data_IF_561559824938
#
_entry.id   IF_561559824938
#
_cell.length_a   1.000
_cell.length_b   1.000
_cell.length_c   1.000
_cell.angle_alpha   90.00
_cell.angle_beta   90.00
_cell.angle_gamma   90.00
#
_symmetry.space_group_name_H-M   'P 1'
#
loop_
_entity.id
_entity.type
_entity.pdbx_description
1 polymer ?
#
# COMPACT_ATOMS: atom_id res chain seq x y z
N UNK A 1 7.59 -6.13 -12.23
CA UNK A 1 5.96 -6.31 -12.02
C UNK A 1 5.19 -6.88 -11.11
N UNK A 2 4.26 -6.63 -10.54
CA UNK A 2 4.01 -7.36 -9.41
C UNK A 2 3.28 -9.02 -9.78
N UNK A 3 2.40 -8.95 -10.52
CA UNK A 3 1.71 -10.11 -11.08
C UNK A 3 2.51 -11.33 -11.10
N UNK A 4 4.14 -11.28 -11.59
CA UNK A 4 5.26 -11.58 -12.08
C UNK A 4 5.71 -12.11 -10.88
N UNK A 5 5.52 -11.40 -9.67
CA UNK A 5 5.93 -11.60 -8.00
C UNK A 5 5.04 -12.53 -7.48
N UNK A 6 3.97 -12.82 -7.81
CA UNK A 6 2.67 -13.13 -7.31
C UNK A 6 2.35 -14.76 -8.38
N UNK A 7 3.44 -15.00 -9.35
CA UNK A 7 3.51 -16.39 -10.39
C UNK A 7 1.62 -16.28 -10.93
N UNK A 8 1.27 -14.99 -10.98
CA UNK A 8 -0.13 -15.45 -11.65
C UNK A 8 -0.19 -15.44 -13.43
N UNK A 9 -0.89 -16.37 -13.44
CA UNK A 9 -1.00 -16.53 -14.87
C UNK A 9 -1.28 -15.71 -16.02
N UNK A 10 -1.21 -15.55 -16.88
CA UNK A 10 -2.12 -14.46 -17.63
C UNK A 10 -3.22 -14.96 -18.32
N UNK A 11 -3.69 -15.93 -17.96
CA UNK A 11 -5.20 -15.85 -17.62
C UNK A 11 -5.99 -15.95 -16.54
N UNK A 12 -5.47 -16.23 -15.41
CA UNK A 12 -5.57 -15.66 -14.47
C UNK A 12 -5.81 -14.26 -14.16
N UNK A 13 -4.79 -13.57 -14.54
CA UNK A 13 -5.10 -12.22 -14.81
C UNK A 13 -5.87 -11.63 -15.47
N UNK A 14 -6.40 -11.85 -16.58
CA UNK A 14 -7.80 -11.82 -17.58
C UNK A 14 -8.58 -11.98 -16.60
N UNK A 15 -8.64 -13.14 -15.82
CA UNK A 15 -9.87 -13.33 -15.31
C UNK A 15 -9.96 -12.91 -13.66
N UNK A 16 -9.07 -12.41 -13.60
CA UNK A 16 -9.25 -11.09 -11.91
C UNK A 16 -9.43 -9.77 -12.71
N UNK A 17 -9.20 -9.43 -13.61
CA UNK A 17 -9.55 -8.15 -14.09
C UNK A 17 -10.94 -8.10 -14.79
N UNK A 18 -11.73 -9.35 -15.25
CA UNK A 18 -13.09 -9.48 -15.18
C UNK A 18 -14.01 -9.48 -14.69
N UNK A 19 -13.62 -10.23 -13.39
CA UNK A 19 -14.28 -9.94 -12.08
C UNK A 19 -13.05 -9.94 -10.47
N UNK A 20 -12.65 -9.03 -10.27
CA UNK A 20 -11.82 -8.75 -9.20
C UNK A 20 -12.68 -8.86 -7.69
N UNK A 21 -13.95 -8.99 -7.67
CA UNK A 21 -15.25 -9.86 -6.57
C UNK A 21 -15.34 -11.34 -6.91
N UNK A 22 -15.01 -11.75 -8.01
CA UNK A 22 -14.69 -13.34 -7.46
C UNK A 22 -13.84 -13.46 -6.37
N UNK A 23 -12.53 -12.97 -6.44
CA UNK A 23 -11.19 -13.15 -5.69
C UNK A 23 -12.19 -12.59 -3.87
N UNK A 24 -11.98 -13.18 -2.81
CA UNK A 24 -12.26 -12.18 -1.92
C UNK A 24 -11.00 -11.68 -0.95
N UNK A 25 -11.38 -10.18 -0.52
CA UNK A 25 -10.79 -9.66 -0.29
C UNK A 25 -10.10 -10.47 1.38
N UNK A 26 -8.68 -10.56 1.68
CA UNK A 26 -8.46 -10.79 3.05
C UNK A 26 -8.21 -10.01 3.77
N UNK A 27 -9.17 -9.36 4.73
CA UNK A 27 -8.48 -7.82 5.23
C UNK A 27 -7.36 -7.98 6.21
N UNK A 28 -6.45 -7.20 6.73
CA UNK A 28 -5.15 -7.44 7.68
C UNK A 28 -5.57 -7.39 9.06
N UNK A 29 -5.72 -8.51 9.65
CA UNK A 29 -5.63 -8.47 11.22
C UNK A 29 -4.98 -7.64 12.12
N UNK A 30 -3.46 -7.83 11.92
CA UNK A 30 -2.38 -7.59 12.59
C UNK A 30 -1.83 -6.07 12.01
N UNK A 31 -1.77 -5.10 13.22
CA UNK A 31 -1.58 -3.53 12.79
C UNK A 31 0.20 -3.54 11.48
N UNK A 32 1.01 -4.65 11.93
CA UNK A 32 1.88 -4.83 10.62
C UNK A 32 1.61 -5.38 9.63
N UNK A 33 0.52 -6.27 9.12
CA UNK A 33 -0.26 -6.66 8.27
C UNK A 33 -0.42 -5.15 7.47
N UNK A 34 -1.19 -4.83 8.05
CA UNK A 34 -1.26 -3.18 7.73
C UNK A 34 -0.71 -2.41 7.15
N UNK A 35 0.36 -2.27 7.69
CA UNK A 35 1.41 -1.45 7.66
C UNK A 35 2.40 -1.98 6.42
N UNK A 36 2.37 -3.40 6.05
CA UNK A 36 2.76 -4.40 4.69
C UNK A 36 2.01 -3.52 3.82
N UNK A 37 0.40 -4.03 3.77
CA UNK A 37 -0.21 -3.69 2.88
C UNK A 37 -0.17 -2.12 2.09
N UNK A 38 0.06 -1.56 3.70
CA UNK A 38 0.27 0.11 3.09
C UNK A 38 1.62 0.22 1.97
N UNK A 39 2.73 -0.67 2.42
CA UNK A 39 4.07 -0.20 1.74
C UNK A 39 3.63 -0.53 0.03
N UNK A 40 3.13 -2.01 0.28
CA UNK A 40 2.96 -2.59 -1.32
C UNK A 40 2.14 -1.13 -1.98
N UNK A 41 1.18 -0.87 -1.19
CA UNK A 41 -0.30 0.14 -2.48
C UNK A 41 0.50 1.19 -2.43
N UNK A 42 1.66 1.73 -1.50
CA UNK A 42 2.15 2.79 -1.88
C UNK A 42 3.35 3.05 -2.80
N UNK A 43 4.00 1.79 -3.17
CA UNK A 43 4.80 1.25 -4.35
C UNK A 43 4.24 1.49 -5.44
N UNK A 44 2.11 1.09 -5.35
CA UNK A 44 1.40 0.90 -6.42
C UNK A 44 1.09 2.28 -6.96
N UNK A 45 0.76 2.93 -6.01
CA UNK A 45 0.84 4.71 -5.97
C UNK A 45 1.44 5.77 -6.44
N UNK A 46 2.68 5.54 -5.60
CA UNK A 46 4.10 6.17 -6.19
C UNK A 46 4.56 5.56 -8.13
N UNK A 47 4.24 4.62 -8.53
CA UNK A 47 4.47 4.57 -9.59
C UNK A 47 5.06 5.69 -10.61
N UNK A 48 6.08 5.62 -11.63
CA UNK A 48 6.60 7.11 -12.28
C UNK A 48 7.27 7.80 -11.32
N UNK A 49 8.01 7.44 -10.37
CA UNK A 49 8.01 8.73 -9.53
C UNK A 49 7.69 10.20 -9.18
N UNK A 50 6.22 9.98 -9.34
CA UNK A 50 5.52 10.82 -8.96
C UNK A 50 4.80 11.61 -7.66
N UNK A 51 5.06 12.06 -7.08
CA UNK A 51 4.11 12.50 -5.92
C UNK A 51 3.73 14.01 -5.80
N UNK A 52 1.97 13.84 -5.69
CA UNK A 52 1.19 14.62 -6.19
C UNK A 52 -0.04 14.53 -4.94
N UNK A 53 -0.95 15.34 -5.48
CA UNK A 53 -2.37 15.52 -4.85
C UNK A 53 -3.12 14.48 -4.88
N UNK A 54 -3.23 13.98 -5.82
CA UNK A 54 -3.52 12.62 -6.25
C UNK A 54 -3.62 11.23 -5.68
N UNK A 55 -2.02 10.83 -5.69
CA UNK A 55 -1.13 10.05 -4.94
C UNK A 55 -1.52 10.26 -3.71
N UNK A 56 -1.75 11.39 -2.75
CA UNK A 56 -2.09 11.16 -1.61
C UNK A 56 -3.61 10.93 -1.72
N UNK A 57 -4.33 11.75 -1.95
CA UNK A 57 -6.02 10.99 -2.02
C UNK A 57 -5.84 9.71 -2.13
N UNK A 58 -5.66 8.98 -3.28
CA UNK A 58 -5.40 7.57 -3.31
C UNK A 58 -5.26 6.60 -2.24
N UNK A 59 -3.59 6.91 -1.50
CA UNK A 59 -3.58 6.14 -0.60
C UNK A 59 -4.67 6.47 0.73
N UNK A 60 -4.71 8.03 1.06
CA UNK A 60 -5.55 8.03 2.12
C UNK A 60 -6.62 7.24 1.90
N UNK A 61 -7.06 6.96 0.68
CA UNK A 61 -8.52 5.60 0.89
C UNK A 61 -7.97 4.49 0.73
N UNK A 62 -6.95 3.78 0.92
CA UNK A 62 -6.27 3.04 0.91
C UNK A 62 -6.15 2.78 2.51
N UNK A 63 -5.60 3.87 3.38
CA UNK A 63 -5.25 3.71 4.57
C UNK A 63 -6.35 3.91 5.29
N UNK A 64 -7.15 4.27 5.05
CA UNK A 64 -8.82 4.27 5.91
C UNK A 64 -9.36 2.85 5.31
N UNK A 65 -9.44 2.42 4.35
CA UNK A 65 -9.85 1.02 3.96
C UNK A 65 -8.86 0.13 4.26
N UNK A 66 -7.14 -0.08 4.75
CA UNK A 66 -6.57 -1.13 5.60
C UNK A 66 -6.99 -0.67 7.52
N UNK A 67 -7.90 0.01 7.32
CA UNK A 67 -8.24 0.04 8.94
C UNK A 67 -7.36 1.23 9.94
N UNK A 68 -6.69 2.30 9.24
CA UNK A 68 -6.12 3.27 10.17
C UNK A 68 -7.17 4.38 10.71
N UNK A 69 -6.88 4.83 11.51
CA UNK A 69 -7.95 5.74 12.31
C UNK A 69 -7.95 7.10 11.42
N UNK A 70 -8.83 7.80 10.95
CA UNK A 70 -9.31 9.01 10.09
C UNK A 70 -7.85 10.28 10.82
N UNK A 71 -7.63 10.32 12.64
CA UNK A 71 -6.77 11.47 12.86
C UNK A 71 -5.61 10.77 12.48
N UNK A 72 -5.30 9.77 12.10
CA UNK A 72 -3.77 9.62 11.94
C UNK A 72 -3.13 9.52 10.60
N UNK A 73 -4.63 8.91 9.55
CA UNK A 73 -4.48 8.49 8.40
C UNK A 73 -3.49 9.47 7.81
N UNK A 74 -4.09 10.41 7.92
CA UNK A 74 -2.79 11.76 6.53
C UNK A 74 -1.84 11.59 7.51
N UNK A 75 -1.00 11.55 8.34
CA UNK A 75 0.47 11.86 9.19
C UNK A 75 0.98 10.06 8.35
N UNK A 76 0.61 9.24 8.34
CA UNK A 76 0.23 7.91 7.83
C UNK A 76 1.56 7.72 6.84
N UNK A 77 0.28 8.46 5.52
CA UNK A 77 -0.06 8.58 4.44
C UNK A 77 1.66 9.30 3.65
N UNK A 78 1.27 10.48 4.49
CA UNK A 78 2.66 11.54 4.19
C UNK A 78 4.06 10.53 4.36
N UNK A 79 4.43 9.94 5.35
CA UNK A 79 5.27 8.83 5.69
C UNK A 79 5.54 8.07 4.80
N UNK A 80 4.75 7.51 4.70
CA UNK A 80 4.88 6.28 3.97
C UNK A 80 4.82 6.98 2.15
N UNK A 81 4.70 7.92 1.77
CA UNK A 81 5.04 8.33 0.33
C UNK A 81 6.46 9.39 0.86
N UNK A 82 6.97 9.77 1.53
CA UNK A 82 8.22 10.11 2.07
C UNK A 82 8.92 9.23 2.03
N UNK A 83 9.08 8.25 2.12
CA UNK A 83 9.69 6.22 2.85
C UNK A 83 10.11 6.02 1.24
N UNK A 84 8.96 6.03 0.25
CA UNK A 84 8.61 5.77 -1.31
C UNK A 84 10.04 6.29 -1.79
N UNK A 85 10.26 7.91 -1.70
CA UNK A 85 11.16 8.79 -2.01
C UNK A 85 12.16 8.43 -2.05
N UNK A 86 12.28 7.93 -0.95
CA UNK A 86 13.78 7.11 0.10
C UNK A 86 14.11 6.10 -0.72
N UNK A 87 13.51 5.42 -1.27
CA UNK A 87 13.43 4.05 -1.91
C UNK A 87 13.91 2.82 -1.00
N UNK A 88 13.13 3.00 0.27
CA UNK A 88 13.49 2.52 1.40
C UNK A 88 13.09 0.55 1.06
N UNK A 89 13.62 -0.62 1.37
CA UNK A 89 12.92 -1.16 1.72
C UNK A 89 12.00 -1.96 2.63
N UNK A 90 11.15 -2.84 2.28
CA UNK A 90 9.91 -2.96 3.58
C UNK A 90 10.37 -3.14 4.34
N UNK A 91 11.42 -3.81 5.20
CA UNK A 91 12.07 -3.78 6.86
C UNK A 91 12.47 -2.66 7.12
N UNK A 92 12.88 -1.55 6.64
CA UNK A 92 13.29 -0.42 6.60
C UNK A 92 11.66 0.75 6.94
N UNK A 93 11.20 0.31 5.91
CA UNK A 93 9.66 0.96 6.16
C UNK A 93 8.98 0.47 7.11
N UNK A 94 8.69 -1.04 7.15
CA UNK A 94 7.95 -1.45 8.97
C UNK A 94 8.49 -0.68 9.74
N UNK A 95 10.13 -0.84 9.97
CA UNK A 95 10.97 0.03 10.98
C UNK A 95 10.81 1.40 11.63
N UNK A 96 10.30 2.26 10.48
CA UNK A 96 10.10 3.32 10.27
C UNK A 96 8.88 4.06 10.93
N UNK A 97 7.58 3.16 10.49
CA UNK A 97 6.41 3.25 10.60
C UNK A 97 5.97 2.72 12.06
N UNK A 98 6.41 2.08 12.87
CA UNK A 98 6.41 1.74 14.07
C UNK A 98 6.96 2.84 14.71
N UNK A 99 8.00 3.43 14.42
CA UNK A 99 8.82 4.16 15.27
C UNK A 99 8.57 6.09 14.79
N UNK A 100 7.28 6.16 14.45
CA UNK A 100 6.70 7.29 13.91
C UNK A 100 6.65 8.80 15.05
N UNK A 101 6.75 8.12 16.26
CA UNK A 101 6.53 9.37 17.34
C UNK A 101 7.88 9.04 18.23
N UNK A 102 8.71 8.71 17.94
CA UNK A 102 10.10 8.68 18.36
C UNK A 102 11.36 10.23 17.97
#
# INVERSE_FOLDING_TARGET
KLAVQLEISSEEYAEILENPLKYPINPPYLHTQRLERLYDLSRMVYAEHVLGQRQKDILSKFALALGFTPGNAHYIVDKALSLMVLEVDLDTFLYEMQHMNK
#
